data_IF_481318503495
#
_entry.id   IF_481318503495
#
_cell.length_a   1.000
_cell.length_b   1.000
_cell.length_c   1.000
_cell.angle_alpha   90.00
_cell.angle_beta   90.00
_cell.angle_gamma   90.00
#
_symmetry.space_group_name_H-M   'P 1'
#
loop_
_entity.id
_entity.type
_entity.pdbx_description
1 polymer ?
#
# COMPACT_ATOMS: atom_id res chain seq x y z
N UNK A 1 4.66 -1.43 -21.51
CA UNK A 1 5.12 0.05 -21.34
C UNK A 1 3.32 0.56 -21.94
N UNK A 2 2.97 0.63 -22.69
CA UNK A 2 1.74 1.34 -23.27
C UNK A 2 0.30 0.58 -22.79
N UNK A 3 0.57 -0.85 -22.19
CA UNK A 3 -0.12 -1.46 -21.28
C UNK A 3 -0.66 -0.49 -19.84
N UNK A 4 0.49 -0.54 -19.76
CA UNK A 4 0.58 0.03 -17.95
C UNK A 4 0.06 1.18 -17.90
N UNK A 5 -0.06 2.09 -19.25
CA UNK A 5 -0.46 3.83 -18.56
C UNK A 5 -1.83 3.68 -18.73
N UNK A 6 -2.30 2.43 -19.75
CA UNK A 6 -4.03 2.27 -19.59
C UNK A 6 -4.39 2.08 -18.71
N UNK A 7 -3.37 1.23 -17.66
CA UNK A 7 -4.49 0.55 -16.82
C UNK A 7 -4.40 1.55 -15.58
N UNK A 8 -3.31 2.37 -15.46
CA UNK A 8 -2.73 3.40 -14.09
C UNK A 8 -4.25 4.41 -14.71
N UNK A 9 -4.12 5.24 -15.80
CA UNK A 9 -5.81 6.05 -16.11
C UNK A 9 -6.59 5.54 -15.71
N UNK A 10 -7.13 3.89 -15.94
CA UNK A 10 -8.49 3.47 -15.58
C UNK A 10 -8.21 3.90 -13.89
N UNK A 11 -7.01 2.99 -13.20
CA UNK A 11 -7.07 3.26 -12.00
C UNK A 11 -7.70 4.64 -11.06
N UNK A 12 -6.91 5.72 -11.66
CA UNK A 12 -7.10 6.77 -11.27
C UNK A 12 -8.28 7.32 -11.77
N UNK A 13 -9.59 7.10 -12.85
CA UNK A 13 -10.64 8.10 -12.84
C UNK A 13 -11.85 7.29 -11.64
N UNK A 14 -11.26 6.44 -11.11
CA UNK A 14 -11.87 5.31 -9.75
C UNK A 14 -11.70 5.65 -8.63
N UNK A 15 -10.80 6.76 -8.68
CA UNK A 15 -10.25 7.36 -7.37
C UNK A 15 -10.16 8.83 -6.94
N UNK A 16 -10.08 9.50 -8.51
CA UNK A 16 -9.83 11.10 -8.82
C UNK A 16 -11.43 11.25 -9.04
N UNK A 17 -12.02 12.64 -9.46
CA UNK A 17 -13.33 13.43 -9.64
C UNK A 17 -12.62 13.40 -11.45
N UNK A 18 -13.59 12.82 -11.95
CA UNK A 18 -13.52 12.78 -13.75
C UNK A 18 -12.77 14.70 -14.30
N UNK A 19 -11.82 13.71 -14.90
CA UNK A 19 -10.91 15.50 -15.99
C UNK A 19 -10.03 16.20 -14.99
N UNK A 20 -9.42 15.56 -14.38
CA UNK A 20 -8.33 15.68 -13.24
C UNK A 20 -7.23 15.47 -13.90
N UNK A 21 -6.27 16.04 -14.27
CA UNK A 21 -5.06 15.98 -15.32
C UNK A 21 -4.03 15.55 -14.03
N UNK A 22 -3.61 14.03 -14.61
CA UNK A 22 -2.62 13.32 -13.87
C UNK A 22 -1.47 13.47 -14.34
N UNK A 23 -0.40 13.46 -13.99
CA UNK A 23 1.11 13.24 -14.33
C UNK A 23 2.01 11.92 -13.55
N UNK A 24 2.04 10.95 -14.21
CA UNK A 24 2.90 9.54 -13.28
C UNK A 24 4.15 10.22 -13.81
N UNK A 25 4.32 9.95 -12.86
CA UNK A 25 6.32 9.42 -12.32
C UNK A 25 6.66 8.01 -11.90
N UNK A 26 7.99 7.31 -12.53
CA UNK A 26 7.96 5.97 -12.25
C UNK A 26 8.41 5.83 -10.83
N UNK A 27 8.49 4.67 -10.37
CA UNK A 27 9.13 4.61 -8.81
C UNK A 27 10.42 3.55 -9.21
N UNK A 28 11.33 4.00 -8.31
CA UNK A 28 12.62 2.88 -8.04
C UNK A 28 12.50 1.62 -7.65
N UNK A 29 11.73 0.53 -8.17
CA UNK A 29 11.61 -0.79 -7.76
C UNK A 29 10.22 -1.39 -7.54
N UNK A 30 10.28 -2.58 -7.24
CA UNK A 30 9.22 -3.27 -7.52
C UNK A 30 9.51 -4.12 -8.82
N UNK A 31 9.00 -5.71 -8.59
CA UNK A 31 9.14 -6.83 -9.87
C UNK A 31 7.61 -7.02 -9.46
N UNK A 32 6.83 -7.17 -8.77
CA UNK A 32 6.04 -7.75 -8.75
C UNK A 32 4.37 -6.56 -8.86
N UNK A 33 4.23 -5.72 -8.61
CA UNK A 33 3.30 -4.78 -9.10
C UNK A 33 3.93 -3.01 -9.51
N UNK A 34 2.90 -2.69 -10.59
CA UNK A 34 3.25 -1.57 -10.60
C UNK A 34 3.14 -0.30 -10.28
N UNK A 35 4.39 0.46 -9.53
CA UNK A 35 3.77 1.16 -8.56
C UNK A 35 4.35 2.94 -9.14
N UNK A 36 3.29 3.81 -9.09
CA UNK A 36 3.91 4.86 -9.62
C UNK A 36 3.52 6.27 -8.52
N UNK A 37 4.07 7.11 -9.08
CA UNK A 37 3.97 8.28 -8.65
C UNK A 37 3.03 9.17 -9.46
N UNK A 38 1.67 9.97 -8.27
CA UNK A 38 0.82 10.28 -9.18
C UNK A 38 0.68 12.03 -8.66
N UNK A 39 1.09 13.36 -9.64
CA UNK A 39 1.11 14.31 -9.20
C UNK A 39 -0.13 15.06 -10.32
N UNK A 40 -0.84 16.29 -8.93
CA UNK A 40 -2.27 16.41 -9.09
C UNK A 40 -1.65 18.16 -10.16
N UNK A 41 -2.40 18.32 -10.85
CA UNK A 41 -2.33 20.54 -10.97
C UNK A 41 -2.71 20.88 -9.37
N UNK A 42 -3.44 20.14 -8.88
CA UNK A 42 -3.55 21.06 -7.23
C UNK A 42 -2.82 20.92 -6.24
N UNK A 43 -1.49 20.43 -6.85
CA UNK A 43 -0.18 19.94 -6.06
C UNK A 43 -0.31 18.59 -5.13
N UNK A 44 -1.81 17.99 -5.16
CA UNK A 44 -1.64 16.68 -4.46
C UNK A 44 -0.58 15.43 -5.08
N UNK A 45 0.00 14.89 -4.32
CA UNK A 45 0.43 13.68 -4.61
C UNK A 45 -0.03 12.32 -3.82
N UNK A 46 0.22 11.37 -4.89
CA UNK A 46 -0.28 10.06 -4.30
C UNK A 46 0.63 9.20 -4.95
N UNK A 47 0.46 8.12 -4.51
CA UNK A 47 1.37 6.72 -4.81
C UNK A 47 0.14 5.61 -5.11
N UNK A 48 -0.12 5.39 -6.89
CA UNK A 48 -0.90 4.10 -7.00
C UNK A 48 -0.11 3.08 -7.00
N UNK A 49 -1.22 2.23 -7.04
CA UNK A 49 -0.23 0.25 -6.82
C UNK A 49 -1.40 -0.28 -7.50
N UNK A 50 -0.71 -1.28 -8.21
CA UNK A 50 -1.21 -1.96 -8.94
C UNK A 50 -1.00 -3.00 -8.56
N UNK A 51 -1.99 -4.06 -8.42
CA UNK A 51 -1.50 -5.57 -8.58
C UNK A 51 -1.37 -6.67 -8.96
N UNK A 52 -0.26 -7.16 -9.57
CA UNK A 52 -0.53 -7.92 -10.54
C UNK A 52 -0.40 -9.67 -9.55
N UNK A 53 -0.55 -9.65 -8.76
CA UNK A 53 -0.41 -11.15 -8.18
C UNK A 53 -1.41 -12.11 -7.90
N UNK A 54 -1.88 -12.48 -9.00
CA UNK A 54 -2.66 -13.19 -9.12
C UNK A 54 -4.21 -12.94 -8.55
N UNK A 55 -4.25 -11.68 -8.93
CA UNK A 55 -6.05 -11.47 -9.08
C UNK A 55 -6.71 -11.70 -7.30
N UNK A 56 -5.91 -11.89 -6.42
CA UNK A 56 -6.35 -11.73 -5.27
C UNK A 56 -6.83 -10.87 -4.11
N UNK A 57 -7.77 -10.57 -4.41
CA UNK A 57 -8.88 -9.42 -3.30
C UNK A 57 -8.47 -9.68 -1.94
N UNK A 58 -8.37 -10.83 -1.58
CA UNK A 58 -8.60 -11.52 -0.18
C UNK A 58 -7.20 -10.57 0.66
N UNK A 59 -5.95 -10.72 -0.15
CA UNK A 59 -4.87 -10.23 0.37
C UNK A 59 -4.77 -8.48 0.13
N UNK A 60 -5.49 -8.30 -0.73
CA UNK A 60 -5.49 -6.62 -0.94
C UNK A 60 -6.45 -6.10 0.25
N UNK A 61 -7.70 -6.48 0.41
CA UNK A 61 -8.54 -6.54 1.78
C UNK A 61 -7.98 -6.64 3.04
N UNK A 62 -6.90 -7.92 3.56
CA UNK A 62 -6.49 -8.11 4.42
C UNK A 62 -5.30 -7.06 4.96
N UNK A 63 -4.47 -6.50 3.69
CA UNK A 63 -3.38 -5.55 3.89
C UNK A 63 -4.00 -3.81 3.92
N UNK A 64 -5.30 -3.62 3.49
CA UNK A 64 -5.44 -2.88 3.99
C UNK A 64 -6.46 -2.56 5.35
N UNK A 65 -7.00 -3.70 5.49
CA UNK A 65 -7.27 -4.06 7.13
C UNK A 65 -6.18 -3.80 8.51
N UNK A 66 -5.31 -4.28 8.53
CA UNK A 66 -3.85 -3.90 9.22
C UNK A 66 -3.52 -2.43 8.92
N UNK A 67 -3.42 -2.09 7.48
CA UNK A 67 -3.46 -0.54 7.50
C UNK A 67 -4.18 0.56 8.87
N UNK A 68 -5.57 0.08 8.23
CA UNK A 68 -7.16 0.57 9.37
C UNK A 68 -6.71 0.39 10.63
N UNK A 69 -6.48 -0.35 11.16
CA UNK A 69 -5.86 -1.06 12.77
C UNK A 69 -4.89 -0.12 12.97
N UNK A 70 -3.97 -0.27 12.03
CA UNK A 70 -2.77 0.78 12.59
C UNK A 70 -2.86 1.88 12.30
N UNK A 71 -3.81 2.97 11.45
CA UNK A 71 -3.56 4.07 12.02
C UNK A 71 -4.95 4.39 12.85
N UNK A 72 -5.34 3.94 13.46
CA UNK A 72 -6.39 3.90 14.83
C UNK A 72 -5.19 4.00 15.98
N UNK A 73 -4.29 3.56 16.10
CA UNK A 73 -3.26 3.41 17.02
C UNK A 73 -1.95 4.86 17.07
N UNK A 74 -1.96 5.08 18.15
CA UNK A 74 -0.62 6.49 18.99
C UNK A 74 0.33 5.58 18.35
N UNK A 75 0.96 5.94 16.64
CA UNK A 75 2.56 5.82 16.72
C UNK A 75 3.45 6.84 16.35
N UNK A 76 4.45 7.15 16.28
CA UNK A 76 5.54 8.06 16.36
C UNK A 76 6.02 8.41 14.78
N UNK A 77 4.86 7.76 13.44
CA UNK A 77 5.23 7.87 12.47
C UNK A 77 4.62 7.78 11.41
N UNK A 78 4.29 8.14 10.39
CA UNK A 78 3.16 7.74 9.27
C UNK A 78 2.46 6.77 9.09
N UNK A 79 1.30 5.84 9.24
CA UNK A 79 1.06 4.92 8.24
C UNK A 79 -0.33 5.18 7.35
N UNK A 80 0.84 4.80 6.34
CA UNK A 80 -0.59 4.46 4.68
C UNK A 80 -1.80 4.70 4.81
N UNK A 81 -1.94 6.54 3.86
CA UNK A 81 -3.23 6.50 3.97
C UNK A 81 -3.95 6.02 2.48
N UNK A 82 -4.99 5.32 2.67
CA UNK A 82 -5.88 5.27 0.98
C UNK A 82 -6.45 6.56 0.74
N UNK A 83 -7.00 6.71 -0.37
CA UNK A 83 -8.12 7.28 -0.99
C UNK A 83 -9.22 6.08 -1.17
N UNK A 84 -10.36 6.72 -1.13
CA UNK A 84 -11.52 5.81 -1.00
C UNK A 84 -11.99 6.08 -2.62
N UNK A 85 -12.68 5.35 -3.09
CA UNK A 85 -13.31 4.73 -4.38
C UNK A 85 -14.48 5.60 -4.41
N UNK A 86 -14.52 6.22 -5.94
CA UNK A 86 -15.35 7.46 -5.89
C UNK A 86 -16.69 6.42 -6.13
N UNK A 87 -16.80 5.26 -6.27
CA UNK A 87 -17.86 4.03 -6.78
C UNK A 87 -18.61 3.89 -6.03
N UNK A 88 -17.52 2.97 -4.74
CA UNK A 88 -18.37 2.27 -3.62
C UNK A 88 -17.45 2.78 -2.47
N UNK A 89 -16.89 3.41 -2.31
CA UNK A 89 -16.36 4.25 -1.28
C UNK A 89 -14.91 2.92 -0.52
N UNK A 90 -14.61 2.10 -1.61
CA UNK A 90 -13.83 1.18 -0.90
C UNK A 90 -12.09 1.81 -1.14
N UNK A 91 -11.52 0.94 -0.59
CA UNK A 91 -10.06 1.38 -0.34
C UNK A 91 -8.96 0.81 -1.45
N UNK A 92 -10.17 -0.24 -2.20
CA UNK A 92 -9.09 -0.56 -3.59
C UNK A 92 -10.43 -0.62 -4.64
N UNK A 93 -9.48 -0.59 -5.94
CA UNK A 93 -10.72 -0.98 -7.28
C UNK A 93 -10.23 -1.99 -7.86
N UNK A 94 -10.90 -3.03 -8.31
CA UNK A 94 -10.78 -3.85 -9.75
C UNK A 94 -10.71 -3.35 -11.01
N UNK A 95 -9.97 -3.53 -11.92
CA UNK A 95 -9.81 -3.04 -13.30
C UNK A 95 -10.31 -4.02 -14.09
N UNK A 96 -10.11 -3.37 -15.50
CA UNK A 96 -10.74 -4.15 -16.21
C UNK A 96 -10.04 -5.69 -16.89
N UNK A 97 -8.84 -5.78 -16.86
CA UNK A 97 -8.09 -6.82 -16.57
C UNK A 97 -8.09 -7.33 -15.20
N UNK A 98 -8.60 -7.57 -14.41
CA UNK A 98 -8.88 -8.36 -13.06
C UNK A 98 -8.12 -8.13 -11.80
N UNK A 99 -6.89 -6.81 -12.10
CA UNK A 99 -6.43 -6.21 -11.21
C UNK A 99 -6.87 -5.91 -10.37
N UNK A 100 -6.03 -5.72 -9.17
CA UNK A 100 -6.70 -4.86 -7.79
C UNK A 100 -5.69 -3.30 -7.88
N UNK A 101 -6.39 -2.66 -7.83
CA UNK A 101 -5.58 -1.24 -7.61
C UNK A 101 -5.49 -0.30 -6.41
N UNK A 102 -4.98 0.13 -5.85
CA UNK A 102 -5.12 1.27 -4.42
C UNK A 102 -4.31 2.63 -4.86
N UNK A 103 -5.13 3.88 -4.49
CA UNK A 103 -4.76 4.67 -4.33
C UNK A 103 -3.81 5.24 -2.82
N UNK A 104 -2.85 5.81 -2.59
CA UNK A 104 -2.61 6.33 -0.76
C UNK A 104 -1.98 7.42 -1.49
N UNK A 105 -2.47 8.21 -0.14
CA UNK A 105 -1.70 9.44 -0.09
C UNK A 105 0.18 9.54 0.07
N UNK A 106 0.94 9.98 -0.71
CA UNK A 106 2.12 10.50 -0.51
C UNK A 106 2.56 10.17 0.89
N UNK A 107 3.35 9.92 1.46
CA UNK A 107 4.25 10.48 2.70
C UNK A 107 5.32 10.65 1.99
N UNK A 108 5.83 11.93 2.65
CA UNK A 108 6.99 12.82 2.37
C UNK A 108 8.31 11.90 2.99
N UNK A 109 9.44 11.72 2.36
CA UNK A 109 10.32 11.48 3.25
C UNK A 109 11.95 10.92 2.18
N UNK A 110 13.15 11.01 2.25
CA UNK A 110 13.67 10.03 2.28
C UNK A 110 14.35 8.86 2.57
N UNK A 111 15.35 8.06 1.85
CA UNK A 111 15.79 6.86 2.38
C UNK A 111 16.50 7.54 3.38
N UNK A 112 16.86 6.48 4.70
CA UNK A 112 17.54 6.68 5.86
C UNK A 112 19.02 6.61 5.78
N UNK A 113 19.69 7.36 5.78
CA UNK A 113 21.09 7.67 6.12
C UNK A 113 21.39 6.23 7.56
N UNK A 114 23.16 5.80 7.23
CA UNK A 114 23.41 4.74 8.20
C UNK A 114 23.28 5.22 9.36
N UNK A 115 24.07 6.78 9.71
CA UNK A 115 23.19 7.53 11.02
C UNK A 115 22.51 7.19 12.06
N UNK A 116 21.12 6.86 10.75
CA UNK A 116 19.78 6.78 11.83
C UNK A 116 19.42 5.16 12.30
N UNK A 117 20.12 4.71 12.29
CA UNK A 117 19.97 3.02 12.65
C UNK A 117 19.17 3.04 14.23
N UNK A 118 19.45 3.53 14.86
CA UNK A 118 18.83 3.74 16.15
C UNK A 118 17.41 3.96 16.28
N UNK A 119 17.03 5.39 15.34
CA UNK A 119 15.92 5.66 15.24
C UNK A 119 14.73 4.57 13.96
N UNK A 120 15.39 4.17 13.04
CA UNK A 120 15.31 2.71 12.25
C UNK A 120 14.70 1.89 12.90
N UNK A 121 15.77 1.29 14.30
CA UNK A 121 15.04 0.22 15.23
C UNK A 121 13.90 0.37 15.98
N UNK A 122 13.62 1.93 16.94
CA UNK A 122 13.27 1.89 17.66
C UNK A 122 11.51 2.41 16.63
N UNK A 123 11.77 2.78 15.35
CA UNK A 123 10.00 2.81 15.16
C UNK A 123 9.87 1.45 14.76
N UNK A 124 11.16 0.44 14.30
CA UNK A 124 10.72 -0.94 13.77
C UNK A 124 10.00 -1.89 15.04
N UNK A 125 10.66 -1.43 16.13
CA UNK A 125 10.09 -2.41 17.14
C UNK A 125 8.90 -1.81 17.80
N UNK A 126 8.18 -0.36 17.37
CA UNK A 126 7.31 0.31 17.73
C UNK A 126 6.10 -0.01 16.89
N UNK A 127 6.30 -0.54 15.53
CA UNK A 127 5.71 -1.44 14.93
C UNK A 127 5.41 -2.77 14.95
N UNK A 128 6.42 -3.15 15.13
CA UNK A 128 6.02 -4.62 15.68
C UNK A 128 5.29 -4.68 17.23
N UNK A 129 5.59 -4.40 17.86
CA UNK A 129 4.52 -3.75 19.06
C UNK A 129 3.05 -3.46 18.70
N UNK A 130 2.58 -2.60 17.91
CA UNK A 130 1.41 -2.43 17.38
C UNK A 130 0.75 -3.49 16.49
N UNK A 131 1.62 -4.34 15.54
CA UNK A 131 0.96 -5.47 14.71
C UNK A 131 0.90 -6.34 15.78
N UNK A 132 1.18 -6.44 16.88
CA UNK A 132 0.83 -7.38 17.85
C UNK A 132 -0.67 -7.61 18.28
N UNK A 133 -0.93 -6.04 18.12
CA UNK A 133 -2.40 -5.90 18.61
C UNK A 133 -3.41 -5.95 17.68
N UNK A 134 -2.88 -6.40 16.39
CA UNK A 134 -3.56 -6.14 15.38
C UNK A 134 -4.30 -7.50 15.60
N UNK A 135 -5.72 -7.15 15.72
CA UNK A 135 -6.94 -8.76 15.70
C UNK A 135 -7.71 -8.39 14.12
N UNK A 136 -7.40 -9.25 13.33
CA UNK A 136 -8.80 -9.42 12.32
C UNK A 136 -9.33 -10.75 12.45
N UNK A 137 -10.72 -10.63 11.88
CA UNK A 137 -12.05 -11.15 11.55
C UNK A 137 -12.19 -11.84 10.00
N UNK A 138 -10.42 -11.99 9.80
CA UNK A 138 -9.97 -11.84 8.03
C UNK A 138 -9.15 -13.18 8.40
N UNK A 139 -9.04 -14.59 7.59
CA UNK A 139 -8.60 -15.48 7.21
C UNK A 139 -6.74 -15.16 6.90
N UNK A 140 -5.70 -15.01 7.26
CA UNK A 140 -4.22 -14.91 6.95
C UNK A 140 -4.15 -15.13 4.95
N UNK A 141 -4.53 -14.69 4.66
CA UNK A 141 -3.66 -15.29 3.02
C UNK A 141 -2.77 -15.82 2.80
N UNK A 142 -1.90 -15.46 3.58
CA UNK A 142 -0.31 -16.33 3.76
C UNK A 142 -0.35 -17.58 4.65
N UNK A 143 0.11 -18.74 3.79
CA UNK A 143 0.05 -20.06 4.99
C UNK A 143 1.08 -19.48 6.02
N UNK A 144 1.07 -20.09 7.23
CA UNK A 144 1.16 -20.09 8.38
C UNK A 144 2.72 -19.80 8.34
N UNK A 145 3.73 -19.84 8.46
CA UNK A 145 5.38 -19.69 8.79
C UNK A 145 5.77 -21.20 8.97
N UNK A 146 6.52 -22.05 8.69
CA UNK A 146 6.98 -23.19 9.07
C UNK A 146 7.71 -22.87 10.67
N UNK A 147 7.36 -23.45 11.30
CA UNK A 147 7.93 -23.87 12.56
C UNK A 147 9.26 -24.46 12.79
N UNK A 148 10.36 -23.53 13.07
CA UNK A 148 11.41 -23.86 12.94
C UNK A 148 11.71 -24.21 14.50
N UNK A 149 11.77 -25.60 14.51
CA UNK A 149 12.57 -26.36 15.99
C UNK A 149 13.54 -26.21 15.97
N UNK A 150 14.11 -24.91 16.74
CA UNK A 150 16.00 -24.87 17.07
C UNK A 150 15.81 -26.17 18.40
N UNK A 151 16.34 -27.03 18.09
CA UNK A 151 17.19 -28.55 18.90
C UNK A 151 18.08 -27.66 18.76
N UNK A 152 18.32 -27.57 20.33
CA UNK A 152 19.82 -27.17 21.08
C UNK A 152 20.02 -27.77 21.24
N UNK A 153 21.35 -29.10 21.18
CA UNK A 153 21.80 -29.88 21.77
C UNK A 153 23.26 -29.69 22.27
#
# INVERSE_FOLDING_TARGET
MAQDSGLAYEAISKFLPEGEKVTFRPTSGGVNNIVQYVDTPSGDKYVLRIYNNGFNSERVNFEMAILDQLRSMDLSFMIPTTIRSLEDGQSHVKLSNGAEATLFCLIPGTLPKLTLVKAIGKASGELNAALEKVHLDLPSPNPPLPTFQINYS
#
